data_IF_167476238654
#
_entry.id   IF_167476238654
#
_cell.length_a   1.000
_cell.length_b   1.000
_cell.length_c   1.000
_cell.angle_alpha   90.00
_cell.angle_beta   90.00
_cell.angle_gamma   90.00
#
_symmetry.space_group_name_H-M   'P 1'
#
loop_
_entity.id
_entity.type
_entity.pdbx_description
1 polymer ?
#
# COMPACT_ATOMS: atom_id res chain seq x y z
N UNK A 1 10.19 33.24 -22.87
CA UNK A 1 10.31 32.13 -22.07
C UNK A 1 10.23 30.96 -22.50
N UNK A 2 11.88 30.19 -22.29
CA UNK A 2 12.00 28.98 -22.82
C UNK A 2 10.83 27.90 -22.03
N UNK A 3 9.89 27.36 -22.89
CA UNK A 3 9.21 26.25 -22.04
C UNK A 3 9.66 25.36 -21.81
N UNK A 4 9.76 25.21 -20.18
CA UNK A 4 10.48 23.41 -19.69
C UNK A 4 10.28 22.17 -19.79
N UNK A 5 11.20 21.80 -20.65
CA UNK A 5 10.56 20.61 -21.34
C UNK A 5 9.88 20.03 -20.55
N UNK A 6 8.21 19.16 -21.08
CA UNK A 6 7.88 18.56 -20.16
C UNK A 6 8.38 17.26 -20.08
N UNK A 7 8.56 16.31 -18.99
CA UNK A 7 9.01 15.30 -18.13
C UNK A 7 7.86 14.44 -17.76
N UNK A 8 8.07 13.26 -18.26
CA UNK A 8 7.41 11.96 -17.99
C UNK A 8 8.65 11.32 -17.14
N UNK A 9 7.79 11.12 -15.46
CA UNK A 9 8.37 10.27 -14.51
C UNK A 9 7.91 8.80 -14.52
N UNK A 10 8.45 8.01 -14.82
CA UNK A 10 8.50 6.37 -15.06
C UNK A 10 8.99 5.71 -13.86
N UNK A 11 8.16 5.24 -13.19
CA UNK A 11 8.87 3.78 -11.94
C UNK A 11 9.08 2.83 -12.43
N UNK A 12 10.44 3.12 -11.62
CA UNK A 12 11.02 2.00 -11.76
C UNK A 12 10.62 0.99 -10.36
N UNK A 13 10.59 -0.47 -10.42
CA UNK A 13 9.60 -1.15 -9.32
C UNK A 13 10.09 -2.59 -9.37
N UNK A 14 9.10 -3.47 -8.96
CA UNK A 14 10.16 -4.66 -8.64
C UNK A 14 9.19 -5.66 -9.65
N UNK A 15 9.77 -7.29 -9.52
CA UNK A 15 9.55 -8.24 -10.30
C UNK A 15 8.94 -8.20 -12.06
N UNK A 16 7.83 -8.57 -11.96
CA UNK A 16 7.23 -8.68 -13.66
C UNK A 16 7.59 -7.49 -13.92
N UNK A 17 7.34 -6.23 -13.62
CA UNK A 17 7.13 -4.90 -13.96
C UNK A 17 8.37 -4.25 -14.25
N UNK A 18 9.38 -4.46 -13.21
CA UNK A 18 10.50 -4.15 -13.09
C UNK A 18 11.83 -4.42 -14.67
N UNK A 19 11.20 -6.11 -14.76
CA UNK A 19 11.98 -6.43 -16.05
C UNK A 19 11.11 -6.07 -17.64
N UNK A 20 9.96 -5.99 -17.43
CA UNK A 20 9.46 -5.21 -18.25
C UNK A 20 10.09 -3.86 -18.95
N UNK A 21 10.04 -3.25 -17.57
CA UNK A 21 10.67 -1.70 -17.74
C UNK A 21 11.71 -1.42 -18.29
N UNK A 22 12.87 -2.67 -18.20
CA UNK A 22 14.06 -2.72 -18.89
C UNK A 22 13.91 -3.00 -20.66
N UNK A 23 13.13 -3.84 -20.86
CA UNK A 23 12.65 -3.60 -22.25
C UNK A 23 11.95 -2.51 -23.00
N UNK A 24 11.00 -2.16 -22.16
CA UNK A 24 10.33 -1.24 -22.99
C UNK A 24 10.05 0.06 -22.62
N UNK A 25 10.89 0.67 -21.54
CA UNK A 25 11.21 2.14 -21.22
C UNK A 25 12.31 2.98 -22.61
N UNK A 26 13.40 2.35 -22.98
CA UNK A 26 14.35 2.45 -24.28
C UNK A 26 13.39 3.29 -25.20
N UNK A 27 12.32 2.33 -25.30
CA UNK A 27 11.38 2.87 -26.86
C UNK A 27 10.55 3.75 -26.30
N UNK A 28 9.63 3.79 -24.86
CA UNK A 28 8.77 4.83 -24.77
C UNK A 28 9.81 6.25 -24.93
N UNK A 29 11.03 6.13 -24.24
CA UNK A 29 11.92 7.01 -24.94
C UNK A 29 12.81 7.47 -25.63
N UNK A 30 12.78 6.65 -27.14
CA UNK A 30 13.25 7.02 -28.52
C UNK A 30 11.76 7.35 -28.69
N UNK A 31 10.57 7.32 -28.39
CA UNK A 31 9.09 7.67 -29.19
C UNK A 31 8.96 9.13 -28.29
N UNK A 32 9.01 9.66 -27.72
CA UNK A 32 8.60 10.78 -26.44
C UNK A 32 9.85 11.53 -27.21
N UNK A 33 10.81 11.55 -27.21
CA UNK A 33 12.39 12.33 -27.98
C UNK A 33 11.70 12.94 -28.90
N UNK A 34 10.77 12.77 -30.02
CA UNK A 34 10.48 13.59 -31.13
C UNK A 34 9.43 14.39 -30.33
N UNK A 35 8.94 14.67 -29.51
CA UNK A 35 7.97 15.40 -29.07
C UNK A 35 8.36 16.39 -28.00
N UNK A 36 9.90 15.90 -27.80
CA UNK A 36 10.79 16.97 -26.55
C UNK A 36 10.53 16.43 -25.54
N UNK A 37 9.74 15.71 -24.87
CA UNK A 37 9.49 15.06 -24.04
C UNK A 37 10.36 14.11 -23.03
N UNK A 38 10.65 14.37 -22.07
CA UNK A 38 11.70 13.65 -21.19
C UNK A 38 11.67 12.50 -20.44
N UNK A 39 11.90 11.50 -20.58
CA UNK A 39 11.52 10.05 -19.73
C UNK A 39 12.41 10.28 -18.41
N UNK A 40 12.46 10.34 -17.21
CA UNK A 40 13.05 9.92 -16.07
C UNK A 40 12.63 8.73 -15.04
N UNK A 41 13.93 8.44 -14.99
CA UNK A 41 13.31 6.50 -14.30
C UNK A 41 13.76 7.22 -12.55
N UNK A 42 12.27 6.94 -11.76
CA UNK A 42 12.53 6.74 -10.16
C UNK A 42 12.33 5.46 -9.42
N UNK A 43 12.94 5.15 -8.71
CA UNK A 43 13.26 4.37 -8.22
C UNK A 43 12.30 3.77 -7.06
N UNK A 44 11.21 3.43 -6.51
CA UNK A 44 10.32 2.55 -5.73
C UNK A 44 10.06 1.57 -5.19
N UNK A 45 11.25 1.03 -5.80
CA UNK A 45 11.56 -0.71 -5.64
C UNK A 45 11.23 -0.87 -4.22
N UNK A 46 11.27 -2.20 -3.49
CA UNK A 46 11.35 -2.12 -2.47
C UNK A 46 13.10 -2.14 -1.97
N UNK A 47 14.16 -3.17 -2.93
CA UNK A 47 15.03 -2.47 -2.24
C UNK A 47 15.48 -0.84 -2.58
N UNK A 48 15.07 -0.04 -3.32
CA UNK A 48 15.02 0.98 -3.37
C UNK A 48 14.56 2.08 -1.74
N UNK A 49 13.43 1.54 -1.93
CA UNK A 49 13.48 2.22 -0.59
C UNK A 49 13.52 1.96 0.87
N UNK A 50 14.12 0.75 0.91
CA UNK A 50 14.55 0.21 2.02
C UNK A 50 16.28 0.64 2.31
N UNK A 51 16.87 1.07 1.19
CA UNK A 51 18.52 1.82 0.99
C UNK A 51 18.33 3.19 1.79
N UNK A 52 16.97 4.14 0.75
CA UNK A 52 16.70 5.71 1.19
C UNK A 52 16.53 5.49 2.43
N UNK A 53 15.70 4.93 3.61
CA UNK A 53 15.61 5.33 4.95
C UNK A 53 16.99 4.52 5.71
N UNK A 54 17.63 3.76 5.64
CA UNK A 54 18.95 3.32 6.24
C UNK A 54 20.59 4.14 5.14
N UNK A 55 20.75 5.41 4.86
CA UNK A 55 21.60 6.33 4.59
C UNK A 55 23.20 5.88 5.75
N UNK A 56 22.76 6.01 7.11
CA UNK A 56 24.22 5.94 8.03
C UNK A 56 24.76 5.04 7.93
N UNK A 57 24.17 3.24 7.39
CA UNK A 57 24.32 1.94 6.93
C UNK A 57 25.09 1.78 5.91
N UNK A 58 25.33 2.63 4.75
CA UNK A 58 25.26 3.00 3.41
C UNK A 58 26.64 3.39 3.27
N UNK A 59 27.91 2.86 2.49
CA UNK A 59 28.65 3.27 2.07
C UNK A 59 28.51 4.66 0.66
N UNK A 60 29.26 5.67 0.82
CA UNK A 60 29.30 7.29 -0.05
C UNK A 60 28.26 6.30 -1.28
N UNK A 61 28.99 5.44 -1.70
CA UNK A 61 28.76 4.96 -3.11
C UNK A 61 27.45 4.01 -3.52
N UNK A 62 26.81 3.63 -2.20
CA UNK A 62 25.61 2.90 -2.12
C UNK A 62 24.33 3.79 -2.07
N UNK A 63 25.16 4.58 -1.42
CA UNK A 63 23.68 6.16 -1.23
C UNK A 63 22.91 6.44 -2.18
N UNK A 64 21.45 6.33 -1.81
CA UNK A 64 20.81 6.61 -3.11
C UNK A 64 19.62 7.90 -2.38
N UNK A 65 18.84 8.47 -3.69
CA UNK A 65 18.01 9.55 -3.22
C UNK A 65 16.38 8.76 -2.69
N UNK A 66 15.47 9.61 -1.59
CA UNK A 66 14.48 8.99 -1.73
C UNK A 66 13.42 9.49 -2.84
N UNK A 67 13.32 8.51 -3.62
CA UNK A 67 12.65 8.91 -4.95
C UNK A 67 11.44 8.85 -4.12
N UNK A 68 10.65 8.39 -3.32
CA UNK A 68 9.43 8.28 -2.89
C UNK A 68 8.89 9.33 -2.33
N UNK A 69 9.56 10.01 -1.39
CA UNK A 69 9.66 11.34 -1.19
C UNK A 69 9.52 12.23 -2.08
N UNK A 70 10.70 12.30 -2.84
CA UNK A 70 10.44 13.41 -4.07
C UNK A 70 9.23 13.20 -4.94
N UNK A 71 8.95 12.20 -5.53
CA UNK A 71 7.48 11.91 -6.04
C UNK A 71 6.53 12.34 -4.81
N UNK A 72 6.48 12.23 -3.98
CA UNK A 72 5.46 12.60 -3.02
C UNK A 72 5.27 14.09 -3.43
N UNK A 73 6.56 14.64 -3.35
CA UNK A 73 6.61 16.12 -3.52
C UNK A 73 6.02 17.03 -4.97
N UNK A 74 6.79 16.33 -5.69
CA UNK A 74 6.24 16.51 -7.05
C UNK A 74 4.40 15.82 -7.22
N UNK A 75 4.11 15.48 -7.02
CA UNK A 75 2.81 14.70 -6.98
C UNK A 75 1.64 15.76 -6.62
N UNK A 76 2.36 17.25 -5.37
CA UNK A 76 1.87 18.07 -5.16
C UNK A 76 1.47 19.26 -6.22
N UNK A 77 2.52 19.21 -7.33
CA UNK A 77 3.06 20.28 -7.87
C UNK A 77 1.88 19.80 -9.86
N UNK A 78 1.80 21.51 -9.88
CA UNK A 78 0.90 21.50 -11.34
C UNK A 78 2.24 20.19 -12.57
N UNK A 79 3.51 20.29 -12.15
CA UNK A 79 3.97 19.99 -13.17
C UNK A 79 4.35 18.01 -13.54
N UNK A 80 3.13 17.52 -12.29
CA UNK A 80 3.38 16.17 -11.93
C UNK A 80 2.87 15.62 -13.37
N UNK A 81 3.93 14.47 -14.34
CA UNK A 81 3.56 13.41 -14.52
C UNK A 81 4.16 12.43 -14.77
N UNK A 82 2.81 11.26 -13.81
CA UNK A 82 3.72 9.85 -13.05
C UNK A 82 2.91 8.53 -13.83
N UNK A 83 4.06 8.22 -14.78
CA UNK A 83 3.68 6.36 -14.70
C UNK A 83 3.96 5.85 -14.02
N UNK A 84 3.06 5.25 -13.13
CA UNK A 84 2.77 4.41 -11.76
C UNK A 84 2.88 3.26 -12.24
N UNK A 85 3.79 2.28 -12.63
CA UNK A 85 3.87 0.65 -11.99
C UNK A 85 3.18 -0.13 -11.01
N UNK A 86 2.74 -1.30 -11.23
CA UNK A 86 2.39 -2.27 -10.01
C UNK A 86 4.36 -1.98 -9.37
N UNK A 87 3.75 -2.45 -8.10
CA UNK A 87 5.36 -2.66 -7.00
C UNK A 87 4.32 -3.35 -5.78
N UNK A 88 5.49 -3.84 -5.12
CA UNK A 88 5.48 -4.41 -4.04
C UNK A 88 4.91 -3.65 -2.65
N UNK A 89 3.70 -3.89 -2.51
CA UNK A 89 3.48 -3.97 -0.99
C UNK A 89 3.82 -5.02 -0.10
N UNK A 90 4.70 -4.82 0.64
CA UNK A 90 6.25 -5.56 1.30
C UNK A 90 5.17 -6.13 2.63
N UNK A 91 4.98 -7.79 2.54
CA UNK A 91 5.17 -8.71 3.80
C UNK A 91 5.99 -8.73 4.29
N UNK A 92 5.93 -8.94 5.90
CA UNK A 92 7.56 -9.65 6.76
C UNK A 92 8.37 -10.01 5.78
N UNK A 93 7.95 -11.05 5.27
CA UNK A 93 8.98 -12.31 4.57
C UNK A 93 9.52 -11.61 3.34
N UNK A 94 8.69 -10.92 2.76
CA UNK A 94 9.12 -10.10 1.75
C UNK A 94 10.38 -9.28 1.96
N UNK A 95 9.93 -8.42 3.04
CA UNK A 95 11.08 -7.61 3.87
C UNK A 95 11.89 -8.20 3.84
N UNK A 96 11.99 -9.30 5.19
CA UNK A 96 13.36 -9.66 5.36
C UNK A 96 14.31 -10.71 4.24
N UNK A 97 13.22 -10.87 3.22
CA UNK A 97 14.54 -11.95 2.03
C UNK A 97 14.96 -10.38 1.48
N UNK A 98 14.13 -9.57 1.08
CA UNK A 98 15.01 -8.14 0.62
C UNK A 98 15.92 -7.67 1.73
N UNK A 99 16.33 -7.90 2.63
CA UNK A 99 17.28 -7.28 3.65
C UNK A 99 18.18 -8.50 3.65
N UNK A 100 18.39 -9.41 3.50
CA UNK A 100 19.21 -10.55 3.66
C UNK A 100 20.06 -10.31 2.01
N UNK A 101 19.13 -9.98 1.01
CA UNK A 101 19.74 -10.51 -0.38
C UNK A 101 20.48 -8.69 -0.24
N UNK A 102 20.11 -7.69 0.04
CA UNK A 102 21.02 -6.60 0.13
C UNK A 102 21.92 -6.88 1.00
N UNK A 103 21.86 -7.10 1.92
CA UNK A 103 23.08 -7.70 3.27
C UNK A 103 24.17 -8.39 2.33
N UNK A 104 23.50 -9.76 1.58
CA UNK A 104 24.55 -10.19 0.65
C UNK A 104 25.56 -9.42 -0.46
N UNK A 105 24.69 -8.77 -1.16
CA UNK A 105 25.19 -7.40 -1.58
C UNK A 105 26.17 -6.57 -1.15
N UNK A 106 26.26 -6.54 0.02
CA UNK A 106 27.22 -5.96 0.70
C UNK A 106 27.18 -4.65 1.71
N UNK A 107 25.46 -4.40 1.47
CA UNK A 107 24.65 -3.37 2.56
C UNK A 107 24.79 -3.98 4.06
N UNK A 108 25.49 -3.10 4.64
CA UNK A 108 25.25 -3.01 6.29
C UNK A 108 23.99 -2.66 7.08
N UNK A 109 22.98 -3.31 6.60
CA UNK A 109 21.53 -3.02 6.96
C UNK A 109 20.92 -3.92 7.94
N UNK A 110 20.67 -3.20 8.91
CA UNK A 110 20.34 -3.88 10.05
C UNK A 110 19.06 -5.08 9.99
N UNK A 111 19.03 -6.20 10.59
CA UNK A 111 17.77 -6.98 10.62
C UNK A 111 16.74 -6.38 10.88
N UNK A 112 15.36 -6.65 10.62
CA UNK A 112 14.07 -6.71 10.97
C UNK A 112 13.90 -7.06 12.33
N UNK A 113 13.56 -6.31 13.30
CA UNK A 113 13.11 -7.09 14.85
C UNK A 113 11.61 -7.02 14.71
N UNK A 114 10.96 -8.32 15.15
CA UNK A 114 10.11 -8.97 15.43
C UNK A 114 9.22 -8.23 16.29
N UNK A 115 10.17 -8.74 17.59
CA UNK A 115 9.80 -8.13 19.38
C UNK A 115 11.04 -7.81 19.53
N UNK A 116 11.11 -5.85 19.40
CA UNK A 116 12.27 -5.12 19.71
C UNK A 116 12.42 -4.93 21.19
N UNK A 117 13.67 -5.30 21.85
CA UNK A 117 14.04 -5.39 23.00
C UNK A 117 14.44 -3.87 23.59
N UNK A 118 15.04 -2.98 22.72
CA UNK A 118 15.73 -2.14 23.23
C UNK A 118 14.71 -0.75 22.14
N UNK A 119 15.77 0.48 22.27
CA UNK A 119 14.99 1.78 22.17
C UNK A 119 15.94 1.78 20.21
N UNK A 120 16.85 1.07 20.36
CA UNK A 120 17.57 1.26 19.11
C UNK A 120 16.63 -0.16 17.87
N UNK A 121 15.99 -0.90 18.47
CA UNK A 121 15.27 -1.99 17.64
C UNK A 121 14.13 -1.13 17.10
N UNK A 122 13.50 -0.46 18.37
CA UNK A 122 12.17 -0.03 18.14
C UNK A 122 12.00 1.09 17.21
N UNK A 123 13.30 2.37 16.94
CA UNK A 123 13.63 2.87 15.93
C UNK A 123 13.83 1.91 14.57
N UNK A 124 14.80 1.00 14.40
CA UNK A 124 14.83 0.07 13.51
C UNK A 124 13.61 -0.27 12.76
N UNK A 125 13.26 -0.82 13.45
CA UNK A 125 11.70 -1.71 13.43
C UNK A 125 10.33 -0.42 12.50
N UNK A 126 10.36 1.13 13.18
CA UNK A 126 9.66 2.04 13.26
C UNK A 126 10.06 2.33 11.87
N UNK A 127 11.06 2.61 11.46
CA UNK A 127 11.68 3.01 10.47
C UNK A 127 11.27 1.42 9.11
N UNK A 128 11.14 0.54 9.50
CA UNK A 128 11.22 -0.91 8.20
C UNK A 128 9.98 -1.22 8.35
N UNK A 129 8.39 -0.31 8.99
CA UNK A 129 7.59 -0.08 9.21
C UNK A 129 6.80 0.62 8.31
N UNK A 130 7.55 1.77 8.28
CA UNK A 130 7.22 2.28 6.90
C UNK A 130 7.40 2.09 5.60
N UNK A 131 8.20 0.96 4.83
CA UNK A 131 8.39 0.44 4.31
C UNK A 131 7.53 -0.87 3.69
N UNK A 132 7.31 -1.73 4.46
CA UNK A 132 6.40 -2.81 4.77
C UNK A 132 4.71 -2.45 4.20
N UNK A 133 4.03 -2.91 3.67
CA UNK A 133 2.43 -2.66 3.10
C UNK A 133 2.36 -2.06 2.03
N UNK A 134 1.47 -0.77 2.06
CA UNK A 134 0.84 -0.50 0.72
C UNK A 134 1.93 0.90 1.11
N UNK A 135 2.82 1.37 1.16
CA UNK A 135 3.77 2.31 1.58
C UNK A 135 3.82 3.52 0.47
N UNK A 136 3.38 2.86 -0.90
CA UNK A 136 4.08 3.42 -2.51
C UNK A 136 2.04 4.83 -2.33
N UNK A 137 1.43 3.72 -2.51
CA UNK A 137 0.34 4.57 -2.90
C UNK A 137 -0.40 5.82 -1.69
N UNK A 138 -0.34 5.48 -0.75
CA UNK A 138 -0.72 6.85 0.20
C UNK A 138 0.27 8.01 0.08
N UNK A 139 1.32 7.72 -0.65
CA UNK A 139 2.40 9.28 -1.23
C UNK A 139 1.70 9.60 -2.52
N UNK A 140 1.72 8.92 -3.22
CA UNK A 140 1.21 9.26 -4.76
C UNK A 140 -0.05 9.80 -5.23
N UNK A 141 -1.04 9.40 -4.87
CA UNK A 141 -2.32 9.44 -4.49
C UNK A 141 -3.03 10.42 -3.87
N UNK A 142 -2.71 11.79 -4.72
CA UNK A 142 -2.63 13.20 -4.38
C UNK A 142 -3.79 13.38 -4.89
N UNK A 143 -4.86 13.06 -5.03
CA UNK A 143 -6.41 12.80 -6.07
C UNK A 143 -7.13 11.88 -5.84
N UNK A 144 -8.20 11.88 -6.79
CA UNK A 144 -9.27 10.41 -7.17
C UNK A 144 -9.33 9.74 -7.90
N UNK A 145 -9.75 8.93 -7.62
CA UNK A 145 -9.51 7.49 -8.87
C UNK A 145 -10.66 7.32 -10.22
N UNK A 146 -10.31 7.91 -11.44
CA UNK A 146 -11.06 7.45 -13.09
C UNK A 146 -10.60 5.91 -13.19
N UNK A 147 -11.17 5.50 -12.81
CA UNK A 147 -10.93 3.91 -13.37
C UNK A 147 -11.91 3.27 -13.74
N UNK A 148 -11.54 2.40 -15.51
CA UNK A 148 -12.92 2.40 -16.54
C UNK A 148 -11.67 1.01 -17.45
N UNK A 149 -12.03 0.35 -18.39
CA UNK A 149 -11.58 -0.68 -18.75
C UNK A 149 -11.48 0.15 -20.36
N UNK A 150 -10.78 0.33 -20.69
CA UNK A 150 -10.52 1.12 -22.48
C UNK A 150 -11.49 0.23 -23.46
N UNK A 151 -12.10 1.22 -24.02
CA UNK A 151 -13.07 0.80 -25.28
C UNK A 151 -11.97 -0.36 -26.42
N UNK A 152 -10.86 -0.10 -26.67
CA UNK A 152 -10.29 -1.29 -27.07
C UNK A 152 -9.93 -2.71 -26.59
N UNK A 153 -9.87 -2.29 -25.16
CA UNK A 153 -10.00 -3.77 -24.36
C UNK A 153 -11.41 -4.32 -24.69
N UNK A 154 -12.35 -3.68 -24.17
CA UNK A 154 -13.53 -4.07 -23.91
C UNK A 154 -13.74 -4.76 -25.84
N UNK A 155 -14.23 -4.06 -27.08
CA UNK A 155 -14.45 -4.34 -27.94
C UNK A 155 -13.10 -6.01 -28.21
N UNK A 156 -11.84 -5.84 -27.82
CA UNK A 156 -11.04 -7.46 -28.11
C UNK A 156 -12.00 -7.95 -27.09
N UNK A 157 -12.13 -8.01 -25.87
CA UNK A 157 -13.17 -8.67 -25.36
C UNK A 157 -14.50 -9.38 -25.75
N UNK A 158 -14.87 -8.80 -26.81
CA UNK A 158 -16.43 -9.48 -27.18
C UNK A 158 -15.70 -10.25 -28.92
N UNK A 159 -14.91 -10.26 -29.10
CA UNK A 159 -14.56 -10.76 -30.27
C UNK A 159 -13.81 -11.98 -29.88
N UNK A 160 -13.09 -11.88 -28.60
CA UNK A 160 -12.35 -12.69 -28.08
C UNK A 160 -12.93 -13.05 -27.14
N UNK A 161 -13.81 -13.75 -26.78
CA UNK A 161 -14.57 -13.98 -25.40
C UNK A 161 -14.08 -14.93 -24.17
N UNK A 162 -13.69 -14.68 -23.01
CA UNK A 162 -12.74 -15.32 -22.27
C UNK A 162 -13.89 -16.24 -21.44
N UNK A 163 -13.39 -17.39 -20.94
CA UNK A 163 -13.98 -18.47 -20.52
C UNK A 163 -15.05 -17.88 -18.87
N UNK A 164 -16.10 -18.06 -19.30
CA UNK A 164 -16.88 -18.05 -18.01
C UNK A 164 -17.42 -19.35 -17.67
N UNK A 165 -17.31 -19.38 -16.19
CA UNK A 165 -17.62 -20.67 -15.07
C UNK A 165 -19.29 -20.82 -15.60
N UNK A 166 -20.00 -21.95 -15.95
CA UNK A 166 -21.50 -21.92 -16.40
C UNK A 166 -22.08 -21.73 -14.59
N UNK A 167 -23.24 -21.07 -14.57
CA UNK A 167 -23.59 -21.13 -12.94
C UNK A 167 -25.22 -22.10 -13.18
N UNK A 168 -24.83 -23.02 -11.72
CA UNK A 168 -25.83 -23.67 -11.86
C UNK A 168 -27.09 -23.03 -10.58
N UNK A 169 -28.41 -22.90 -10.78
CA UNK A 169 -29.67 -22.78 -9.86
C UNK A 169 -29.31 -23.61 -8.61
N UNK A 170 -28.99 -24.52 -8.74
CA UNK A 170 -28.33 -25.36 -7.37
C UNK A 170 -27.10 -25.02 -6.82
N UNK A 171 -26.35 -23.58 -6.87
CA UNK A 171 -25.25 -23.54 -6.43
C UNK A 171 -25.61 -22.52 -4.93
N UNK A 172 -24.62 -23.73 -4.10
CA UNK A 172 -24.57 -23.49 -2.67
C UNK A 172 -23.46 -22.10 -2.18
N UNK A 173 -22.70 -22.06 -3.19
CA UNK A 173 -22.11 -20.78 -3.07
C UNK A 173 -23.03 -19.28 -2.47
N UNK A 174 -22.06 -19.34 -1.53
CA UNK A 174 -23.09 -17.89 -0.55
C UNK A 174 -21.53 -17.09 0.21
N UNK A 175 -22.26 -15.74 0.06
CA UNK A 175 -21.14 -15.10 0.75
C UNK A 175 -21.83 -14.74 2.63
N UNK A 176 -20.96 -15.67 3.79
CA UNK A 176 -21.34 -14.98 4.81
C UNK A 176 -20.53 -13.48 5.40
N UNK A 177 -21.28 -13.02 6.40
CA UNK A 177 -20.73 -12.16 6.55
C UNK A 177 -21.31 -11.86 8.84
N UNK A 178 -20.26 -10.77 9.37
CA UNK A 178 -20.52 -10.93 10.96
C UNK A 178 -22.04 -9.79 10.75
N UNK A 179 -22.91 -10.24 11.96
CA UNK A 179 -24.43 -9.33 11.92
C UNK A 179 -24.38 -8.24 12.96
N UNK A 180 -23.37 -7.76 13.66
CA UNK A 180 -22.92 -7.60 14.92
C UNK A 180 -21.26 -7.57 15.85
N UNK A 181 -21.02 -6.55 15.90
CA UNK A 181 -19.64 -6.28 16.47
C UNK A 181 -18.11 -6.60 16.15
N UNK A 182 -18.99 -5.79 14.29
CA UNK A 182 -17.71 -5.65 13.71
C UNK A 182 -17.59 -4.44 13.11
N UNK A 183 -16.90 -3.94 12.68
CA UNK A 183 -16.41 -2.43 11.86
C UNK A 183 -17.60 -2.00 11.73
N UNK A 184 -18.69 -2.32 10.43
CA UNK A 184 -19.59 -1.66 10.10
C UNK A 184 -20.90 -1.23 11.22
N UNK A 185 -21.07 -2.35 12.34
CA UNK A 185 -22.09 -1.68 13.42
C UNK A 185 -21.35 -1.51 14.60
N UNK A 186 -20.30 -1.18 14.41
CA UNK A 186 -19.84 -0.62 15.40
C UNK A 186 -19.10 0.80 15.33
N UNK A 187 -19.02 1.46 14.12
CA UNK A 187 -18.91 2.75 12.95
C UNK A 187 -19.59 3.78 14.37
N UNK A 188 -19.09 5.14 14.46
CA UNK A 188 -19.23 6.12 15.26
C UNK A 188 -18.56 6.96 14.38
N UNK A 189 -19.53 8.26 13.29
CA UNK A 189 -18.23 9.15 12.72
C UNK A 189 -19.04 10.85 13.07
N UNK A 190 -18.09 11.81 12.86
CA UNK A 190 -18.73 13.01 12.87
C UNK A 190 -17.60 13.78 12.02
N UNK A 191 -18.08 15.06 11.37
CA UNK A 191 -17.75 15.78 10.99
C UNK A 191 -17.67 17.37 11.77
N UNK A 192 -16.51 17.71 11.53
CA UNK A 192 -15.53 18.69 12.43
C UNK A 192 -15.82 20.06 11.75
N UNK A 193 -16.01 20.83 13.17
CA UNK A 193 -16.96 22.50 12.14
C UNK A 193 -15.48 23.11 12.63
N UNK A 194 -14.70 22.93 12.88
CA UNK A 194 -13.47 23.64 13.24
C UNK A 194 -12.28 22.73 13.57
N UNK A 195 -11.06 23.40 12.97
CA UNK A 195 -9.40 22.80 12.89
C UNK A 195 -9.32 22.36 14.41
N UNK A 196 -9.18 21.09 14.85
CA UNK A 196 -8.44 20.96 16.02
C UNK A 196 -7.45 19.98 16.05
N UNK A 197 -6.64 19.49 17.42
CA UNK A 197 -6.03 18.47 17.69
C UNK A 197 -6.71 17.68 18.26
N UNK A 198 -6.65 16.28 17.68
CA UNK A 198 -7.07 14.74 18.90
C UNK A 198 -6.23 14.18 19.65
N UNK A 199 -6.84 13.90 20.19
CA UNK A 199 -5.52 12.18 21.24
C UNK A 199 -6.38 11.42 20.96
N UNK A 200 -5.64 9.98 20.72
CA UNK A 200 -6.22 8.55 20.71
C UNK A 200 -5.88 8.08 21.91
N UNK A 201 -6.82 7.47 23.14
CA UNK A 201 -6.29 6.86 24.73
C UNK A 201 -7.21 5.68 24.45
N UNK A 202 -6.13 4.96 25.42
CA UNK A 202 -6.91 3.96 26.16
C UNK A 202 -7.08 3.71 27.42
N UNK A 203 -8.05 3.86 28.02
CA UNK A 203 -8.84 4.01 29.59
C UNK A 203 -9.12 2.53 29.86
N UNK A 204 -7.71 2.05 30.79
CA UNK A 204 -8.37 0.43 31.63
C UNK A 204 -9.60 0.54 32.60
N UNK A 205 -10.15 -0.79 32.90
CA UNK A 205 -10.99 -1.00 33.54
C UNK A 205 -10.09 -0.64 35.06
N UNK A 206 -8.78 -0.34 35.42
CA UNK A 206 -7.87 -0.10 36.50
C UNK A 206 -8.27 1.53 36.95
N UNK A 207 -8.57 2.10 35.75
CA UNK A 207 -8.79 3.87 35.35
C UNK A 207 -7.26 4.11 34.96
N UNK A 208 -6.24 3.19 34.68
CA UNK A 208 -4.91 3.74 34.04
C UNK A 208 -4.99 3.87 32.12
N UNK A 209 -4.90 5.27 31.91
CA UNK A 209 -4.68 5.67 30.76
C UNK A 209 -3.24 5.50 29.97
N UNK A 210 -3.55 4.45 28.48
CA UNK A 210 -2.70 4.61 27.43
C UNK A 210 -2.70 5.73 26.32
N UNK A 211 -1.81 6.03 26.25
CA UNK A 211 -1.90 7.52 25.21
C UNK A 211 -1.48 6.16 23.86
N UNK A 212 -2.46 6.02 22.99
CA UNK A 212 -2.27 5.12 21.64
C UNK A 212 -1.90 6.27 20.65
N UNK A 213 -2.59 7.91 20.40
CA UNK A 213 -1.83 8.47 19.31
C UNK A 213 -1.69 9.51 20.32
N UNK A 214 -0.64 10.37 20.51
CA UNK A 214 -0.73 11.50 21.11
C UNK A 214 -1.52 12.85 20.76
N UNK A 215 -1.15 13.15 18.99
CA UNK A 215 -1.64 14.21 18.43
C UNK A 215 -2.17 13.41 17.15
N UNK A 216 -3.35 13.87 16.66
CA UNK A 216 -3.62 14.02 15.11
C UNK A 216 -4.26 15.35 15.21
N UNK A 217 -3.48 16.37 14.42
CA UNK A 217 -3.85 17.18 13.45
C UNK A 217 -5.46 17.09 12.19
N UNK A 218 -6.61 17.75 12.50
CA UNK A 218 -7.47 17.41 12.03
C UNK A 218 -8.18 18.90 11.36
N UNK A 219 -8.57 19.07 10.26
CA UNK A 219 -9.25 20.09 9.53
C UNK A 219 -10.74 20.42 9.64
N UNK A 220 -11.19 21.76 9.46
CA UNK A 220 -12.59 21.99 9.59
C UNK A 220 -12.90 21.30 8.18
N UNK A 221 -14.26 20.66 8.49
CA UNK A 221 -14.71 19.92 7.77
C UNK A 221 -14.50 18.78 7.41
N UNK A 222 -13.37 18.32 8.24
CA UNK A 222 -12.67 16.48 7.95
C UNK A 222 -14.09 15.25 8.56
N UNK A 223 -14.14 14.84 8.17
CA UNK A 223 -15.12 13.70 8.26
C UNK A 223 -13.94 13.03 9.42
N UNK A 224 -13.94 12.47 10.33
CA UNK A 224 -13.47 11.31 11.86
C UNK A 224 -14.26 10.26 11.79
N UNK A 225 -13.89 9.10 11.85
CA UNK A 225 -14.81 7.98 11.99
C UNK A 225 -13.98 7.06 13.35
N UNK A 226 -14.68 6.71 14.23
CA UNK A 226 -13.59 5.38 15.29
C UNK A 226 -15.15 4.04 15.55
N UNK A 227 -14.22 2.63 15.23
CA UNK A 227 -15.08 1.68 15.15
C UNK A 227 -13.84 0.69 15.43
N UNK A 228 -14.46 -0.39 15.62
CA UNK A 228 -13.57 -1.44 16.42
C UNK A 228 -14.63 -3.01 16.12
N UNK A 229 -13.11 -4.09 15.49
CA UNK A 229 -13.97 -5.26 15.84
C UNK A 229 -13.46 -6.48 16.93
N UNK A 230 -15.16 -6.42 17.39
CA UNK A 230 -15.19 -7.54 18.62
C UNK A 230 -14.16 -8.90 18.80
N UNK A 231 -13.06 -9.05 19.18
CA UNK A 231 -12.45 -10.21 19.07
C UNK A 231 -13.86 -11.45 19.34
N UNK A 232 -14.44 -11.06 20.03
CA UNK A 232 -15.20 -11.74 20.94
C UNK A 232 -15.95 -12.42 19.85
N UNK A 233 -17.33 -11.49 19.23
CA UNK A 233 -18.14 -11.96 18.33
C UNK A 233 -17.57 -12.50 17.25
N UNK A 234 -16.46 -12.02 16.69
CA UNK A 234 -15.68 -12.76 15.44
C UNK A 234 -15.18 -14.39 15.51
N UNK A 235 -14.68 -14.38 16.63
CA UNK A 235 -14.40 -15.79 16.92
C UNK A 235 -15.86 -16.97 16.87
N UNK A 236 -16.69 -16.37 17.76
CA UNK A 236 -18.17 -16.81 17.90
C UNK A 236 -18.78 -16.96 16.22
N UNK A 237 -18.48 -15.51 15.29
CA UNK A 237 -18.68 -16.09 14.08
C UNK A 237 -18.03 -17.34 13.37
N UNK A 238 -17.04 -16.95 13.57
CA UNK A 238 -15.70 -18.10 12.56
C UNK A 238 -16.72 -19.60 12.62
N UNK A 239 -16.59 -19.66 14.07
CA UNK A 239 -16.67 -21.05 14.52
C UNK A 239 -18.29 -21.60 14.15
N UNK A 240 -19.06 -20.80 14.00
CA UNK A 240 -20.67 -21.09 13.63
C UNK A 240 -20.60 -21.38 12.11
N UNK A 241 -19.45 -20.52 11.34
CA UNK A 241 -19.39 -20.73 9.88
C UNK A 241 -18.35 -21.89 9.35
N UNK A 242 -17.39 -21.86 10.16
CA UNK A 242 -17.31 -23.61 9.90
C UNK A 242 -17.69 -24.52 10.02
N UNK A 243 -19.02 -24.63 11.27
CA UNK A 243 -19.86 -25.79 11.14
C UNK A 243 -20.77 -25.59 9.67
N UNK A 244 -21.25 -24.38 9.89
CA UNK A 244 -22.37 -24.85 8.87
C UNK A 244 -21.50 -24.58 7.47
N UNK A 245 -20.68 -24.55 7.21
CA UNK A 245 -19.98 -24.86 5.86
C UNK A 245 -19.87 -26.68 6.25
N UNK A 246 -18.93 -27.05 6.89
CA UNK A 246 -19.41 -28.63 6.93
C UNK A 246 -20.67 -29.44 7.17
N UNK A 247 -21.81 -28.76 7.44
CA UNK A 247 -22.79 -29.25 7.44
C UNK A 247 -23.49 -29.43 5.78
N UNK A 248 -23.57 -28.13 5.57
CA UNK A 248 -23.92 -28.10 3.75
C UNK A 248 -23.07 -28.28 2.98
N UNK A 249 -21.91 -29.26 3.21
CA UNK A 249 -20.59 -29.88 2.39
C UNK A 249 -19.86 -29.00 1.45
N UNK A 250 -19.95 -27.59 1.56
CA UNK A 250 -19.38 -27.03 1.00
C UNK A 250 -17.56 -26.28 1.53
N UNK A 251 -16.77 -25.86 0.63
CA UNK A 251 -15.49 -25.26 1.06
C UNK A 251 -15.75 -24.24 1.96
N UNK A 252 -14.77 -24.27 2.95
CA UNK A 252 -14.62 -23.08 3.43
C UNK A 252 -13.73 -22.25 2.81
N UNK A 253 -13.90 -20.54 2.64
CA UNK A 253 -12.71 -19.89 2.01
C UNK A 253 -13.11 -18.45 3.11
N UNK A 254 -11.79 -17.88 3.34
CA UNK A 254 -12.04 -16.51 3.78
C UNK A 254 -11.09 -15.37 3.03
N UNK A 255 -11.62 -14.37 2.53
CA UNK A 255 -11.39 -13.41 1.97
C UNK A 255 -11.37 -12.14 2.99
N UNK A 256 -10.14 -11.72 2.78
CA UNK A 256 -9.53 -10.56 3.53
C UNK A 256 -8.82 -10.02 2.97
N UNK A 257 -8.37 -8.22 3.12
CA UNK A 257 -7.43 -7.10 2.65
C UNK A 257 -6.61 -6.39 3.86
#
# INVERSE_FOLDING_TARGET
>A
MTAKASKIIYTKTDEAPALATHSFLPMVAAFTKAAGVAVELRDISLAGRILALFPEYLTPQQKQSDDLAELGELAKTPEANIIKLPNISASIPQLKAAVKELQSQGYKLPEYPEDPKDDKEKAIKARYDKVKGSAVNPVLREGNSDRRAPLSVKQHSRQHPHKMGAWSPDSKTHVVHMNGGDFRSNEKSVTLTEATDARIEFVGQDGKTTVLKPKLALQAGEVIDATFMSRRALREFIEAQIEDAKKQGVLFSIHLK
#
